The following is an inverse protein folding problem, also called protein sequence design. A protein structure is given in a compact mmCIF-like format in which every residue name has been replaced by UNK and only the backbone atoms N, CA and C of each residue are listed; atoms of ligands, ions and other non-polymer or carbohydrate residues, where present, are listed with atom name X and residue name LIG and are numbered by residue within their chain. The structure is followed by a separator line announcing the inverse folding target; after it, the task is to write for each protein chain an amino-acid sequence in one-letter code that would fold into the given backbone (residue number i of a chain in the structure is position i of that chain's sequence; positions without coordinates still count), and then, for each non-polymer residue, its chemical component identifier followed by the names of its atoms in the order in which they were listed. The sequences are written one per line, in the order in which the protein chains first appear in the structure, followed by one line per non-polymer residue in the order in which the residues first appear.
data_IF_304523507786
#
_entry.id   IF_304523507786
#
_cell.length_a   1.000
_cell.length_b   1.000
_cell.length_c   1.000
_cell.angle_alpha   90.00
_cell.angle_beta   90.00
_cell.angle_gamma   90.00
#
_symmetry.space_group_name_H-M   'P 1'
#
loop_
_entity.id
_entity.type
_entity.pdbx_description
1 polymer ?
#
# COMPACT_ATOMS: atom_id res chain seq x y z
N UNK A 1 1.25 14.84 -14.15
CA UNK A 1 0.04 14.24 -13.33
C UNK A 1 -0.28 15.36 -11.89
N UNK A 2 -1.08 15.73 -11.85
CA UNK A 2 -1.37 16.84 -10.81
C UNK A 2 -2.16 15.90 -9.86
N UNK A 3 -0.93 15.85 -9.16
CA UNK A 3 -1.03 14.96 -7.54
C UNK A 3 -2.13 16.08 -6.59
N UNK A 4 -3.70 15.80 -6.57
CA UNK A 4 -4.39 16.60 -5.82
C UNK A 4 -4.60 16.12 -4.33
N UNK A 5 -4.14 16.82 -3.69
CA UNK A 5 -3.88 16.61 -1.96
C UNK A 5 -5.24 16.30 -1.72
N UNK A 6 -5.79 15.15 -1.33
CA UNK A 6 -6.82 15.28 -0.05
C UNK A 6 -5.85 15.40 1.57
N UNK A 7 -6.65 16.38 2.52
CA UNK A 7 -6.31 16.16 3.57
C UNK A 7 -6.30 15.16 4.62
N UNK A 8 -5.57 15.12 5.37
CA UNK A 8 -5.13 13.79 6.63
C UNK A 8 -4.11 14.60 7.36
N UNK A 9 -4.61 14.49 8.96
CA UNK A 9 -4.12 15.47 9.96
C UNK A 9 -2.75 14.47 10.59
N UNK A 10 -1.99 14.40 9.48
CA UNK A 10 -0.47 14.13 10.24
C UNK A 10 0.60 15.15 10.34
N UNK A 11 0.11 16.11 11.25
CA UNK A 11 0.99 17.66 11.61
C UNK A 11 2.43 17.14 12.81
N UNK A 12 3.33 17.01 12.80
CA UNK A 12 4.19 16.92 13.25
C UNK A 12 5.60 17.43 12.37
N UNK A 13 5.80 17.43 11.20
CA UNK A 13 6.94 17.83 9.96
C UNK A 13 6.88 18.80 9.95
N UNK A 14 7.69 20.12 9.53
CA UNK A 14 7.36 21.12 8.92
C UNK A 14 7.04 20.90 7.78
N UNK A 15 5.88 22.06 7.49
CA UNK A 15 5.15 22.10 5.77
C UNK A 15 6.83 22.39 5.19
N UNK A 16 7.19 22.02 4.14
CA UNK A 16 8.53 21.82 3.06
C UNK A 16 7.59 22.39 2.00
N UNK A 17 8.51 23.31 1.32
CA UNK A 17 7.83 24.08 -0.09
C UNK A 17 7.99 22.71 -0.89
N UNK A 18 8.77 22.16 -0.70
CA UNK A 18 9.49 21.10 -1.72
C UNK A 18 9.51 19.51 -1.17
N UNK A 19 9.30 18.33 -1.40
CA UNK A 19 9.49 17.38 -0.79
C UNK A 19 10.79 16.65 -0.52
N UNK A 20 11.74 17.59 -1.25
CA UNK A 20 13.47 17.13 -0.70
C UNK A 20 13.89 18.02 -0.82
N UNK A 21 15.66 17.98 -0.69
CA UNK A 21 16.27 18.77 0.05
C UNK A 21 17.17 19.28 -1.74
N UNK A 22 17.71 20.42 -1.85
CA UNK A 22 18.66 20.54 -2.59
C UNK A 22 19.53 19.47 -2.77
N UNK A 23 19.79 19.06 -4.44
CA UNK A 23 20.77 17.88 -4.61
C UNK A 23 20.61 16.71 -4.50
N UNK A 24 18.83 16.79 -3.86
CA UNK A 24 18.75 15.04 -3.90
C UNK A 24 17.62 14.93 -4.88
N UNK A 25 17.85 13.48 -5.19
CA UNK A 25 16.84 12.49 -6.41
C UNK A 25 15.79 12.49 -5.27
N UNK A 26 14.56 12.85 -6.74
CA UNK A 26 13.27 13.21 -6.48
C UNK A 26 12.63 11.79 -5.72
N UNK A 27 11.70 11.60 -5.11
CA UNK A 27 11.04 10.21 -4.47
C UNK A 27 10.37 10.23 -5.78
N UNK A 28 10.34 8.55 -6.04
CA UNK A 28 9.52 7.69 -6.86
C UNK A 28 8.08 8.18 -5.75
N UNK A 29 7.67 7.67 -5.26
CA UNK A 29 6.71 7.60 -4.46
C UNK A 29 6.48 8.41 -3.50
N UNK A 30 5.47 9.34 -3.06
CA UNK A 30 5.46 9.84 -1.84
C UNK A 30 3.78 10.31 -1.54
N UNK A 31 3.65 10.28 -0.32
CA UNK A 31 1.67 10.26 -0.29
C UNK A 31 1.73 12.14 0.76
N UNK A 32 0.67 12.55 -0.24
CA UNK A 32 0.64 13.64 0.90
C UNK A 32 -0.97 14.02 0.55
N UNK A 33 -1.83 13.91 1.70
CA UNK A 33 -1.64 13.48 2.97
C UNK A 33 -1.12 12.36 3.33
N UNK A 34 -0.26 12.36 4.18
CA UNK A 34 0.38 11.51 5.03
C UNK A 34 -0.47 9.96 5.09
N UNK A 35 0.07 8.74 4.77
CA UNK A 35 -0.61 7.67 5.13
C UNK A 35 0.22 6.84 5.73
N UNK A 36 0.73 7.16 6.68
CA UNK A 36 1.86 6.41 7.29
C UNK A 36 2.15 5.25 7.00
N UNK A 37 3.03 4.66 5.93
CA UNK A 37 2.98 3.59 5.62
C UNK A 37 3.69 2.53 6.67
N UNK A 38 3.53 1.31 6.56
CA UNK A 38 3.74 0.52 7.68
C UNK A 38 5.08 -0.36 6.62
N UNK A 39 4.74 -1.49 6.62
CA UNK A 39 5.43 -2.87 5.94
C UNK A 39 5.06 -2.61 4.97
N UNK A 40 6.05 -3.01 3.61
CA UNK A 40 5.75 -3.52 2.00
C UNK A 40 5.89 -4.94 1.60
N UNK A 41 5.41 -5.38 0.72
CA UNK A 41 5.96 -6.24 -0.57
C UNK A 41 6.00 -6.28 -1.52
N UNK A 42 6.29 -6.62 -2.49
CA UNK A 42 6.25 -6.49 -4.08
C UNK A 42 5.88 -8.00 -4.53
N UNK A 43 5.08 -8.03 -5.02
CA UNK A 43 3.97 -9.59 -5.11
C UNK A 43 4.50 -9.83 -6.43
N UNK A 44 5.18 -11.30 -6.11
CA UNK A 44 5.44 -12.08 -7.20
C UNK A 44 4.90 -13.65 -7.65
N UNK A 45 4.05 -13.48 -6.67
CA UNK A 45 3.17 -15.30 -6.70
C UNK A 45 2.29 -15.17 -8.06
N UNK A 46 1.96 -16.43 -8.14
CA UNK A 46 0.57 -16.38 -9.11
C UNK A 46 -0.95 -16.86 -8.46
N UNK A 47 -1.09 -16.86 -7.30
CA UNK A 47 -2.18 -16.87 -6.55
C UNK A 47 -3.11 -15.58 -6.81
N UNK A 48 -2.71 -14.51 -7.10
CA UNK A 48 -3.26 -13.02 -7.67
C UNK A 48 -2.73 -12.61 -8.85
N UNK A 49 -3.25 -13.12 -9.64
CA UNK A 49 -2.29 -13.34 -11.57
C UNK A 49 -2.24 -11.54 -11.79
N UNK A 50 -3.60 -11.31 -11.15
CA UNK A 50 -3.89 -9.56 -12.32
C UNK A 50 -3.04 -8.35 -10.71
N UNK A 51 -1.99 -9.18 -9.46
CA UNK A 51 -1.33 -8.47 -8.99
C UNK A 51 0.04 -8.56 -8.85
N UNK A 52 0.43 -8.92 -9.90
CA UNK A 52 1.91 -9.40 -10.15
C UNK A 52 2.54 -8.49 -10.27
N UNK A 53 3.76 -7.77 -10.02
CA UNK A 53 4.08 -6.84 -10.41
C UNK A 53 4.11 -5.38 -9.51
N UNK A 54 2.72 -5.51 -8.60
CA UNK A 54 1.99 -4.40 -7.66
C UNK A 54 2.25 -4.30 -6.25
N UNK A 55 3.21 -3.20 -5.86
CA UNK A 55 3.69 -3.13 -4.50
C UNK A 55 1.90 -2.63 -3.41
N UNK A 56 2.54 -3.49 -2.68
CA UNK A 56 1.68 -3.80 -1.47
C UNK A 56 2.66 -2.92 -0.37
N UNK A 57 1.20 -1.96 0.56
CA UNK A 57 2.06 -1.26 1.47
C UNK A 57 1.22 -0.76 2.47
N UNK A 58 1.18 -1.42 3.64
CA UNK A 58 0.48 -0.90 4.85
C UNK A 58 0.15 0.46 5.20
N UNK A 59 -1.06 0.84 5.01
CA UNK A 59 -1.62 2.47 5.49
C UNK A 59 -2.03 2.39 6.87
N UNK A 60 -1.21 2.96 8.04
CA UNK A 60 -1.36 2.87 9.58
C UNK A 60 -2.43 4.24 9.86
N UNK A 61 -2.26 5.23 9.00
CA UNK A 61 -3.36 6.48 9.17
C UNK A 61 -4.45 6.02 8.54
N UNK A 62 -4.39 5.42 7.49
CA UNK A 62 -5.27 5.60 6.84
C UNK A 62 -6.22 3.69 6.77
N UNK A 63 -5.64 3.47 7.81
CA UNK A 63 -6.75 2.17 8.18
C UNK A 63 -6.61 1.05 7.18
N UNK A 64 -6.10 1.11 6.14
CA UNK A 64 -6.11 0.38 4.70
C UNK A 64 -4.72 -0.07 4.44
N UNK A 65 -5.01 -1.53 3.58
CA UNK A 65 -3.85 -1.85 2.87
C UNK A 65 -3.86 -1.15 1.33
N UNK A 66 -2.47 -0.55 0.91
CA UNK A 66 -2.16 0.21 -0.43
C UNK A 66 -1.67 -0.98 -1.51
N UNK A 67 -2.23 -0.78 -2.45
CA UNK A 67 -1.75 -1.55 -3.63
C UNK A 67 -1.43 -0.54 -5.00
N UNK A 68 -0.03 -0.01 -5.37
CA UNK A 68 0.14 0.48 -6.35
C UNK A 68 0.65 -0.78 -7.44
N UNK A 69 0.49 0.03 -8.60
CA UNK A 69 0.24 -0.18 -9.63
C UNK A 69 1.22 0.32 -10.73
N UNK A 70 2.28 -0.33 -11.29
CA UNK A 70 3.27 0.02 -11.94
C UNK A 70 3.43 0.51 -12.88
N UNK A 71 4.02 1.12 -14.13
CA UNK A 71 3.60 0.43 -15.55
C UNK A 71 5.04 -0.03 -16.29
N UNK A 72 5.14 -0.57 -17.50
CA UNK A 72 6.65 -1.03 -17.97
C UNK A 72 7.66 -0.18 -17.97
N UNK A 73 7.90 1.43 -17.43
CA UNK A 73 8.83 1.44 -17.14
C UNK A 73 9.20 2.10 -15.63
N UNK A 74 8.60 1.27 -14.69
CA UNK A 74 8.61 1.17 -13.35
C UNK A 74 8.16 2.42 -12.73
N UNK A 75 7.40 3.17 -13.49
CA UNK A 75 6.59 4.43 -12.75
C UNK A 75 5.33 3.91 -12.20
N UNK A 76 5.17 4.24 -11.11
CA UNK A 76 3.70 4.49 -10.49
C UNK A 76 2.55 5.01 -11.39
N UNK A 77 1.48 4.15 -11.79
CA UNK A 77 0.50 4.70 -12.24
C UNK A 77 -0.88 4.60 -11.81
N UNK A 78 -1.51 3.95 -10.58
CA UNK A 78 -2.54 3.00 -9.87
C UNK A 78 -2.47 3.28 -8.40
N UNK A 79 -2.93 3.45 -7.54
CA UNK A 79 -3.08 3.55 -5.86
C UNK A 79 -4.41 3.29 -5.63
N UNK A 80 -4.39 1.80 -4.93
CA UNK A 80 -5.51 1.09 -5.32
C UNK A 80 -5.60 0.60 -3.74
N UNK A 81 -6.66 1.56 -3.03
CA UNK A 81 -6.78 1.14 -1.55
C UNK A 81 -7.73 -0.25 -1.80
N UNK A 82 -7.08 -1.04 -0.34
CA UNK A 82 -8.09 -2.57 0.08
C UNK A 82 -7.98 -2.61 1.57
N UNK A 83 -8.98 -3.65 1.75
CA UNK A 83 -9.38 -3.61 3.01
C UNK A 83 -9.91 -2.57 4.02
N UNK A 84 -10.76 -1.36 2.95
CA UNK A 84 -11.39 0.01 3.97
C UNK A 84 -11.56 -0.49 5.15
N UNK A 85 -13.11 -1.70 4.68
CA UNK A 85 -13.96 -1.94 5.21
C UNK A 85 -13.39 -2.93 7.10
N UNK A 86 -12.31 -3.33 6.75
CA UNK A 86 -11.67 -3.64 7.98
C UNK A 86 -11.61 -2.72 9.01
N UNK A 87 -10.96 -1.75 8.16
CA UNK A 87 -10.73 -0.63 9.57
C UNK A 87 -9.67 -0.95 10.70
N UNK A 88 -8.69 -0.97 10.04
CA UNK A 88 -7.56 -1.56 11.35
C UNK A 88 -6.10 -1.29 10.68
N UNK A 89 -5.19 -0.75 11.50
CA UNK A 89 -3.95 0.14 11.22
C UNK A 89 -3.05 -1.01 10.17
N UNK A 90 -2.69 -1.44 9.35
CA UNK A 90 -1.81 -1.82 8.47
C UNK A 90 -0.42 -1.98 8.74
N UNK A 91 0.17 -2.93 9.92
CA UNK A 91 1.60 -2.46 10.14
C UNK A 91 2.56 -2.94 9.20
N UNK A 92 2.24 -4.16 8.89
CA UNK A 92 3.45 -5.27 7.95
C UNK A 92 2.60 -6.28 7.10
N UNK A 93 3.08 -6.04 5.93
CA UNK A 93 2.57 -6.78 4.70
C UNK A 93 3.67 -8.17 4.16
N UNK A 94 3.27 -9.11 3.98
CA UNK A 94 4.52 -10.14 3.41
C UNK A 94 3.62 -11.06 2.33
N UNK A 95 4.76 -11.44 1.77
CA UNK A 95 4.30 -12.26 0.69
C UNK A 95 4.74 -14.04 1.26
N UNK A 96 3.66 -14.89 1.26
CA UNK A 96 4.14 -16.30 1.79
C UNK A 96 4.86 -16.56 1.09
N UNK A 97 5.45 -18.60 1.16
CA UNK A 97 5.82 -19.08 0.10
C UNK A 97 4.49 -20.11 -0.97
N UNK A 98 3.26 -19.90 -0.13
CA UNK A 98 2.00 -20.03 -0.78
C UNK A 98 1.69 -19.07 -1.75
N UNK A 99 2.49 -18.32 -1.76
CA UNK A 99 2.09 -17.11 -3.25
C UNK A 99 1.08 -15.93 -2.73
N UNK A 100 0.25 -16.51 -1.14
CA UNK A 100 -0.40 -15.74 -0.84
C UNK A 100 0.11 -14.28 -0.07
N UNK A 101 -1.15 -12.77 0.54
CA UNK A 101 -0.24 -11.72 1.14
C UNK A 101 -0.52 -11.98 2.32
N UNK A 102 -0.09 -11.98 3.08
CA UNK A 102 -0.13 -11.56 5.01
C UNK A 102 0.33 -11.00 5.27
N UNK A 103 -1.26 -9.82 6.70
CA UNK A 103 -1.23 -8.93 6.90
C UNK A 103 -1.05 -8.90 8.02
N UNK A 104 -0.22 -8.11 8.86
CA UNK A 104 -0.81 -7.77 10.40
C UNK A 104 -1.20 -6.26 10.71
N UNK A 105 -2.07 -6.49 11.77
CA UNK A 105 -2.79 -5.19 12.32
C UNK A 105 -2.01 -4.30 13.73
N UNK A 106 -2.05 -3.15 14.01
CA UNK A 106 -1.53 -2.48 14.80
C UNK A 106 -2.68 -2.21 16.09
N UNK A 107 -2.67 -3.00 16.57
CA UNK A 107 -3.50 -2.88 17.82
C UNK A 107 -3.28 -4.05 19.29
N UNK A 108 -3.72 -3.89 20.16
CA UNK A 108 -3.52 -4.55 21.41
C UNK A 108 -4.02 -6.11 20.87
N UNK A 109 -5.00 -6.05 21.16
CA UNK A 109 -5.86 -7.17 19.95
C UNK A 109 -5.79 -7.42 18.88
N UNK A 110 -4.13 -7.27 18.24
CA UNK A 110 -3.52 -7.71 16.86
C UNK A 110 -3.99 -8.67 15.88
N UNK A 111 -4.28 -9.00 15.07
CA UNK A 111 -4.31 -9.93 14.06
C UNK A 111 -3.54 -10.34 13.11
N UNK A 112 -2.87 -11.61 12.86
CA UNK A 112 -2.40 -12.06 11.56
C UNK A 112 -3.55 -12.57 10.54
N UNK A 113 -3.49 -11.95 9.35
CA UNK A 113 -4.67 -12.17 8.36
C UNK A 113 -4.10 -12.30 7.05
N UNK A 114 -4.30 -13.62 6.43
CA UNK A 114 -4.36 -14.31 5.44
C UNK A 114 -5.35 -13.56 4.11
N UNK A 115 -4.84 -12.62 2.50
CA UNK A 115 -5.83 -12.81 1.86
C UNK A 115 -5.78 -13.79 1.28
N UNK A 116 -6.83 -14.18 0.67
CA UNK A 116 -7.07 -15.35 0.02
C UNK A 116 -8.21 -14.97 -1.05
N UNK A 117 -7.46 -15.39 -2.89
CA UNK A 117 -8.29 -15.33 -3.88
C UNK A 117 -9.97 -15.49 -3.29
N UNK A 118 -11.38 -14.95 -3.74
CA UNK A 118 -12.36 -15.60 -3.80
C UNK A 118 -12.45 -16.69 -4.26
N UNK A 119 -13.00 -18.00 -4.24
CA UNK A 119 -12.96 -18.98 -5.20
C UNK A 119 -14.17 -18.49 -6.05
N UNK A 120 -13.72 -18.23 -7.69
CA UNK A 120 -14.61 -17.98 -8.61
C UNK A 120 -15.63 -19.27 -8.59
N UNK A 121 -16.82 -18.73 -9.05
CA UNK A 121 -17.44 -18.89 -9.96
C UNK A 121 -16.18 -18.44 -11.43
N UNK A 122 -16.14 -20.28 -11.52
CA UNK A 122 -15.06 -20.37 -12.92
C UNK A 122 -16.37 -20.08 -13.67
N UNK A 123 -17.39 -19.55 -13.99
CA UNK A 123 -18.47 -18.95 -14.88
C UNK A 123 -18.13 -17.94 -15.61
N UNK A 124 -17.83 -18.00 -17.02
CA UNK A 124 -17.97 -17.09 -18.17
C UNK A 124 -16.95 -15.70 -18.58
#
# INVERSE_FOLDING_TARGET
YTGEATIGTGGSGPELPEPCAPGMEQPLLYWYPVISPGGMALYTGDRFPAWKGSLFVGGMATTQLQRIVFNRRGLPVRHIPLLTELNQRIRDVKQGPDGLLYVTTDHEAGAVLRIEPVEGDGAN
#
